data_IF_024009612981
#
_entry.id   IF_024009612981
#
_cell.length_a   1.000
_cell.length_b   1.000
_cell.length_c   1.000
_cell.angle_alpha   90.00
_cell.angle_beta   90.00
_cell.angle_gamma   90.00
#
_symmetry.space_group_name_H-M   'P 1'
#
loop_
_entity.id
_entity.type
_entity.pdbx_description
1 polymer ?
#
# COMPACT_ATOMS: atom_id res chain seq x y z
N UNK A 1 6.72 40.71 -15.27
CA UNK A 1 7.68 39.90 -14.77
C UNK A 1 7.02 39.17 -13.71
N UNK A 2 6.30 39.65 -12.50
CA UNK A 2 6.02 38.49 -11.81
C UNK A 2 4.64 37.93 -12.27
N UNK A 3 3.90 37.74 -13.33
CA UNK A 3 3.07 36.87 -13.72
C UNK A 3 4.04 35.39 -14.18
N UNK A 4 4.75 35.57 -14.86
CA UNK A 4 6.05 34.40 -14.93
C UNK A 4 6.39 34.16 -14.17
N UNK A 5 6.79 34.78 -12.84
CA UNK A 5 7.36 34.69 -11.78
C UNK A 5 6.03 33.30 -11.25
N UNK A 6 4.67 33.73 -10.66
CA UNK A 6 3.73 33.19 -10.06
C UNK A 6 3.68 32.12 -10.93
N UNK A 7 3.74 32.04 -12.65
CA UNK A 7 3.31 30.51 -13.23
C UNK A 7 4.34 29.49 -13.41
N UNK A 8 5.70 29.78 -12.88
CA UNK A 8 6.76 29.17 -12.52
C UNK A 8 6.72 28.33 -11.38
N UNK A 9 6.27 29.08 -10.26
CA UNK A 9 5.69 28.68 -9.04
C UNK A 9 4.74 27.63 -9.17
N UNK A 10 3.93 28.14 -9.72
CA UNK A 10 2.59 27.05 -9.95
C UNK A 10 3.40 25.84 -10.38
N UNK A 11 3.97 25.78 -11.73
CA UNK A 11 4.11 24.56 -12.38
C UNK A 11 5.41 23.66 -11.36
N UNK A 12 6.25 24.19 -10.68
CA UNK A 12 6.74 23.21 -9.65
C UNK A 12 5.85 23.08 -8.38
N UNK A 13 4.90 23.46 -7.91
CA UNK A 13 3.69 23.21 -7.25
C UNK A 13 2.98 21.68 -7.96
N UNK A 14 2.63 21.70 -9.18
CA UNK A 14 1.86 21.05 -9.74
C UNK A 14 2.81 19.81 -9.71
N UNK A 15 3.99 19.99 -10.31
CA UNK A 15 4.86 18.65 -10.36
C UNK A 15 4.87 17.91 -9.25
N UNK A 16 5.27 18.82 -7.79
CA UNK A 16 5.37 18.05 -6.70
C UNK A 16 4.50 17.74 -6.42
N UNK A 17 3.37 17.82 -6.61
CA UNK A 17 2.34 17.27 -6.12
C UNK A 17 1.69 15.74 -6.88
N UNK A 18 1.70 15.87 -8.09
CA UNK A 18 1.91 14.66 -9.46
C UNK A 18 2.54 13.27 -8.80
N UNK A 19 4.13 13.75 -8.07
CA UNK A 19 4.60 12.65 -7.93
C UNK A 19 4.43 12.00 -6.57
N UNK A 20 3.51 12.97 -5.78
CA UNK A 20 3.22 12.28 -4.50
C UNK A 20 1.99 11.59 -4.88
N UNK A 21 0.99 11.35 -5.65
CA UNK A 21 0.06 11.15 -6.22
C UNK A 21 0.04 9.88 -7.03
N UNK A 22 1.18 9.52 -7.61
CA UNK A 22 1.97 8.34 -7.95
C UNK A 22 2.60 7.33 -7.62
N UNK A 23 2.60 7.89 -6.36
CA UNK A 23 3.84 6.19 -5.35
C UNK A 23 2.87 6.15 -4.21
N UNK A 24 1.11 6.66 -4.68
CA UNK A 24 0.43 6.41 -3.62
C UNK A 24 -0.86 5.12 -4.17
N UNK A 25 0.12 4.19 -4.86
CA UNK A 25 -0.78 2.60 -4.83
C UNK A 25 -0.84 2.06 -3.78
N UNK A 26 -1.81 2.34 -3.64
CA UNK A 26 -2.56 1.95 -2.05
C UNK A 26 -2.90 0.55 -2.23
N UNK A 27 -1.61 -0.14 -1.23
CA UNK A 27 -2.19 -1.70 -1.12
C UNK A 27 -3.72 -1.92 -0.38
N UNK A 28 -4.42 -2.49 -1.07
CA UNK A 28 -5.76 -2.44 -0.39
C UNK A 28 -5.33 -3.66 0.62
N UNK A 29 -5.71 -3.50 1.89
CA UNK A 29 -5.75 -4.61 2.88
C UNK A 29 -6.79 -5.82 2.98
N UNK A 30 -6.26 -6.60 3.44
CA UNK A 30 -6.98 -7.95 3.43
C UNK A 30 -7.05 -7.89 4.92
N UNK A 31 -8.52 -7.73 4.89
CA UNK A 31 -9.18 -7.74 6.39
C UNK A 31 -9.90 -9.36 7.21
N UNK A 32 -9.16 -9.83 8.63
CA UNK A 32 -9.95 -11.15 9.02
C UNK A 32 -9.86 -10.68 10.22
N UNK A 33 -10.72 -11.54 10.71
CA UNK A 33 -11.73 -11.81 12.12
C UNK A 33 -10.76 -12.30 12.93
N UNK A 34 -11.05 -12.31 14.02
CA UNK A 34 -10.11 -13.55 15.20
C UNK A 34 -9.68 -14.77 14.77
N UNK A 35 -10.13 -15.44 13.86
CA UNK A 35 -10.33 -16.65 13.38
C UNK A 35 -9.26 -17.13 11.97
N UNK A 36 -9.11 -15.76 11.22
CA UNK A 36 -8.04 -15.58 10.35
C UNK A 36 -9.47 -15.94 9.47
N UNK A 37 -10.86 -15.29 9.12
CA UNK A 37 -11.73 -15.74 8.30
C UNK A 37 -11.44 -13.86 7.46
N UNK A 38 -11.92 -13.79 5.94
CA UNK A 38 -11.77 -12.70 5.50
C UNK A 38 -13.13 -11.94 6.03
N UNK A 39 -12.94 -10.87 6.38
CA UNK A 39 -13.64 -9.80 7.00
C UNK A 39 -14.18 -8.15 6.53
N UNK A 40 -14.60 -7.43 6.71
CA UNK A 40 -15.01 -6.03 6.60
C UNK A 40 -13.98 -5.50 7.40
N UNK A 41 -13.62 -4.15 7.10
CA UNK A 41 -12.90 -3.21 7.98
C UNK A 41 -13.55 -3.10 9.53
N UNK A 42 -14.68 -3.10 9.93
CA UNK A 42 -15.51 -2.73 10.87
C UNK A 42 -15.11 -3.66 11.59
N UNK A 43 -14.83 -5.27 11.66
CA UNK A 43 -14.93 -6.39 12.06
C UNK A 43 -13.69 -6.89 12.63
N UNK A 44 -12.31 -6.78 11.99
CA UNK A 44 -11.40 -6.80 11.65
C UNK A 44 -10.74 -6.86 12.87
N UNK A 45 -10.12 -8.68 13.31
CA UNK A 45 -9.09 -7.99 14.07
C UNK A 45 -7.27 -8.06 13.67
N UNK A 46 -7.33 -8.72 12.72
CA UNK A 46 -6.16 -8.49 11.80
C UNK A 46 -6.35 -7.66 10.22
N UNK A 47 -5.06 -7.23 9.71
CA UNK A 47 -5.16 -6.89 8.13
C UNK A 47 -3.57 -7.44 7.84
N UNK A 48 -3.80 -7.73 6.51
CA UNK A 48 -3.25 -7.83 5.59
C UNK A 48 -2.48 -7.26 4.60
N UNK A 49 -1.52 -6.24 4.89
CA UNK A 49 -0.32 -5.48 3.50
C UNK A 49 0.01 -6.96 2.30
N UNK A 50 -0.19 -6.84 1.14
CA UNK A 50 0.92 -7.26 0.27
C UNK A 50 1.36 -6.28 -0.90
N UNK A 51 2.67 -6.66 -1.04
CA UNK A 51 4.00 -5.89 -1.92
C UNK A 51 4.20 -7.05 -2.27
N UNK A 52 4.54 -6.26 -3.99
CA UNK A 52 4.69 -7.22 -5.23
C UNK A 52 6.35 -7.33 -5.32
N UNK A 53 7.17 -7.40 -5.49
CA UNK A 53 8.62 -7.34 -5.91
C UNK A 53 8.64 -8.65 -6.82
N UNK A 54 8.74 -8.06 -7.85
CA UNK A 54 9.42 -9.34 -8.73
C UNK A 54 9.00 -9.93 -8.82
N UNK A 55 9.27 -11.44 -8.89
CA UNK A 55 8.72 -12.74 -7.88
C UNK A 55 8.13 -13.12 -6.78
N UNK A 56 8.78 -12.46 -6.12
CA UNK A 56 8.41 -12.49 -4.70
C UNK A 56 7.37 -11.60 -4.06
N UNK A 57 6.14 -12.09 -3.11
CA UNK A 57 5.01 -11.16 -2.56
C UNK A 57 5.63 -11.40 -1.32
N UNK A 58 5.68 -10.11 -0.71
CA UNK A 58 5.91 -9.32 0.49
C UNK A 58 4.59 -10.03 1.29
N UNK A 59 4.51 -10.30 2.77
CA UNK A 59 3.31 -10.36 3.26
C UNK A 59 3.25 -10.03 5.13
N UNK A 60 2.65 -8.76 5.05
CA UNK A 60 2.57 -8.19 6.11
C UNK A 60 0.94 -8.26 7.04
N UNK A 61 1.27 -9.16 8.15
CA UNK A 61 0.22 -9.06 8.88
C UNK A 61 0.09 -7.71 10.22
N UNK A 62 -1.25 -7.10 10.42
CA UNK A 62 -1.03 -6.33 11.53
C UNK A 62 -2.49 -6.64 12.52
N UNK A 63 -2.16 -6.30 13.70
CA UNK A 63 -3.40 -5.66 14.59
C UNK A 63 -4.43 -4.73 14.19
N UNK A 64 -5.60 -4.78 14.55
CA UNK A 64 -6.56 -3.80 14.03
C UNK A 64 -5.54 -2.45 14.69
N UNK A 65 -4.61 -2.40 15.87
CA UNK A 65 -4.05 -1.26 16.18
C UNK A 65 -2.94 -0.74 15.28
N UNK A 66 -2.64 -1.01 14.66
CA UNK A 66 -1.10 -1.10 13.39
C UNK A 66 -0.33 -1.59 14.24
N UNK A 67 -0.22 -2.72 15.33
CA UNK A 67 1.11 -3.43 15.06
C UNK A 67 1.39 -4.38 14.70
N UNK A 68 2.88 -4.44 14.11
CA UNK A 68 3.16 -5.71 13.39
C UNK A 68 2.45 -6.89 14.02
N UNK A 69 2.52 -8.10 13.49
CA UNK A 69 2.51 -9.31 14.16
C UNK A 69 3.13 -10.65 13.04
N UNK A 70 3.55 -9.89 11.93
CA UNK A 70 4.19 -11.37 10.83
C UNK A 70 4.45 -10.35 10.05
N UNK A 71 5.91 -10.71 9.46
CA UNK A 71 6.25 -10.17 8.05
C UNK A 71 6.69 -11.68 7.52
N UNK A 72 6.22 -12.37 5.97
CA UNK A 72 6.90 -13.04 5.70
C UNK A 72 7.07 -13.02 4.13
N UNK A 73 7.37 -13.48 3.14
CA UNK A 73 8.09 -13.56 1.83
C UNK A 73 7.41 -14.74 1.10
N UNK A 74 6.72 -14.98 -0.33
CA UNK A 74 6.62 -16.25 -0.35
C UNK A 74 6.92 -16.21 -2.16
N UNK A 75 7.37 -16.96 -2.83
CA UNK A 75 8.18 -16.88 -4.00
C UNK A 75 7.46 -17.36 -4.84
N UNK A 76 6.89 -16.59 -6.03
CA UNK A 76 6.30 -17.84 -6.93
C UNK A 76 6.93 -18.05 -8.00
N UNK A 77 7.17 -19.35 -7.36
CA UNK A 77 7.39 -20.06 -8.96
C UNK A 77 5.99 -20.34 -9.87
N UNK A 78 6.10 -19.86 -10.95
CA UNK A 78 5.24 -20.61 -11.65
C UNK A 78 4.79 -21.87 -11.83
N UNK A 79 4.42 -22.47 -10.78
CA UNK A 79 4.10 -23.88 -10.97
C UNK A 79 2.48 -24.07 -10.82
N UNK A 80 1.79 -23.57 -11.78
CA UNK A 80 0.64 -24.08 -12.71
C UNK A 80 1.12 -24.00 -14.11
N UNK A 81 1.07 -25.10 -14.80
CA UNK A 81 -0.09 -26.50 -14.28
C UNK A 81 0.35 -27.10 -16.24
#
# INVERSE_FOLDING_TARGET
MKKYLNIKIATIFILFFSVNLAYAQQQVPIYFDSLWNETSKDKMVYYRLLSQEGTITKIKDYYRSGKKRMEGAVYYIGLDS
#
